data_IF_197036254396
#
_entry.id   IF_197036254396
#
_cell.length_a   1.000
_cell.length_b   1.000
_cell.length_c   1.000
_cell.angle_alpha   90.00
_cell.angle_beta   90.00
_cell.angle_gamma   90.00
#
_symmetry.space_group_name_H-M   'P 1'
#
loop_
_entity.id
_entity.type
_entity.pdbx_description
1 polymer ?
#
# COMPACT_ATOMS: atom_id res chain seq x y z
N UNK A 1 2.79 -13.02 1.66
CA UNK A 1 1.51 -12.46 1.95
C UNK A 1 -0.08 -12.88 1.80
N UNK A 2 -1.01 -11.70 1.85
CA UNK A 2 -2.56 -12.46 1.34
C UNK A 2 -1.85 -12.09 -0.12
N UNK A 3 -2.76 -13.02 -0.98
CA UNK A 3 -2.35 -12.60 -2.62
C UNK A 3 -3.00 -11.48 -2.80
N UNK A 4 -4.12 -11.30 -2.56
CA UNK A 4 -5.17 -10.01 -2.60
C UNK A 4 -4.75 -8.95 -2.63
N UNK A 5 -3.93 -8.74 -1.20
CA UNK A 5 -2.87 -7.38 -0.89
C UNK A 5 -1.96 -7.33 -1.85
N UNK A 6 -1.03 -8.83 -2.17
CA UNK A 6 0.01 -8.19 -3.05
C UNK A 6 -0.45 -7.82 -4.35
N UNK A 7 -1.33 -8.24 -4.78
CA UNK A 7 -2.35 -7.92 -6.11
C UNK A 7 -2.18 -6.94 -6.02
N UNK A 8 -2.97 -5.91 -5.10
CA UNK A 8 -3.32 -4.52 -4.57
C UNK A 8 -2.31 -3.69 -4.83
N UNK A 9 -1.23 -3.86 -4.13
CA UNK A 9 0.21 -3.50 -4.00
C UNK A 9 0.64 -2.81 -5.63
N UNK A 10 1.34 -4.16 -5.80
CA UNK A 10 1.68 -4.18 -7.70
C UNK A 10 0.82 -3.74 -8.59
N UNK A 11 -0.36 -3.41 -8.44
CA UNK A 11 -1.49 -2.77 -9.23
C UNK A 11 -1.85 -1.59 -8.81
N UNK A 12 -1.32 -0.88 -7.90
CA UNK A 12 -2.30 0.59 -7.35
C UNK A 12 -1.54 1.33 -7.32
N UNK A 13 0.06 0.62 -6.41
CA UNK A 13 0.82 1.21 -5.89
C UNK A 13 2.69 1.34 -6.35
N UNK A 14 2.16 0.78 -7.80
CA UNK A 14 3.57 0.79 -8.42
C UNK A 14 4.07 1.66 -9.24
N UNK A 15 5.42 2.50 -9.93
CA UNK A 15 5.71 3.16 -10.06
C UNK A 15 4.99 4.22 -11.12
N UNK A 16 3.85 3.77 -11.66
CA UNK A 16 2.37 4.28 -12.36
C UNK A 16 1.54 4.67 -11.64
N UNK A 17 1.02 4.25 -10.73
CA UNK A 17 -0.35 4.43 -10.32
C UNK A 17 0.29 4.23 -8.55
N UNK A 18 0.82 4.47 -8.17
CA UNK A 18 1.77 4.54 -6.66
C UNK A 18 2.30 6.31 -6.85
N UNK A 19 2.43 6.92 -7.85
CA UNK A 19 2.51 8.39 -7.90
C UNK A 19 1.61 9.39 -8.22
N UNK A 20 0.08 8.50 -9.05
CA UNK A 20 -1.01 9.16 -9.22
C UNK A 20 -1.47 9.42 -7.72
N UNK A 21 -1.83 10.62 -7.27
CA UNK A 21 -2.37 11.41 -6.14
C UNK A 21 -3.22 12.14 -6.09
N UNK A 22 -4.07 12.00 -7.30
CA UNK A 22 -5.18 12.74 -7.28
C UNK A 22 -6.51 11.87 -6.65
N UNK A 23 -6.12 11.33 -5.70
CA UNK A 23 -6.93 10.89 -4.88
C UNK A 23 -8.47 9.53 -5.29
N UNK A 24 -8.04 8.88 -6.26
CA UNK A 24 -9.04 8.09 -6.76
C UNK A 24 -8.93 7.05 -5.90
N UNK A 25 -7.55 6.51 -5.70
CA UNK A 25 -7.18 5.36 -4.87
C UNK A 25 -8.06 4.58 -4.10
N UNK A 26 -8.55 6.09 -2.97
CA UNK A 26 -9.49 5.30 -2.19
C UNK A 26 -10.62 4.73 -2.20
N UNK A 27 -11.10 5.55 -3.38
CA UNK A 27 -12.49 5.18 -4.06
C UNK A 27 -12.58 3.69 -5.05
N UNK A 28 -12.00 3.67 -5.71
CA UNK A 28 -11.57 2.47 -6.06
C UNK A 28 -11.26 1.24 -5.20
N UNK A 29 -10.39 1.62 -4.29
CA UNK A 29 -10.50 0.24 -3.52
C UNK A 29 -11.63 -0.14 -3.06
N UNK A 30 -12.73 1.00 -2.05
CA UNK A 30 -14.17 1.19 -1.64
C UNK A 30 -15.34 0.24 -2.75
N UNK A 31 -14.50 0.79 -4.27
CA UNK A 31 -15.59 0.21 -5.50
C UNK A 31 -15.32 -1.63 -4.99
N UNK A 32 -14.60 -2.27 -4.59
CA UNK A 32 -14.59 -3.79 -4.77
C UNK A 32 -15.53 -4.35 -3.93
N UNK A 33 -15.26 -5.78 -4.26
CA UNK A 33 -16.13 -6.97 -2.79
C UNK A 33 -15.81 -6.32 -1.50
N UNK A 34 -16.25 -6.74 -0.27
CA UNK A 34 -15.90 -6.59 1.11
C UNK A 34 -14.59 -7.53 1.43
N UNK A 35 -14.73 -9.19 1.12
CA UNK A 35 -13.39 -9.63 1.48
C UNK A 35 -12.35 -9.15 0.43
N UNK A 36 -12.60 -8.34 -0.87
CA UNK A 36 -11.05 -8.10 -1.05
C UNK A 36 -10.85 -6.95 -0.11
N UNK A 37 -11.49 -5.66 -0.17
CA UNK A 37 -11.05 -4.75 0.74
C UNK A 37 -10.91 -5.07 2.41
N UNK A 38 -11.33 -5.91 2.90
CA UNK A 38 -10.73 -6.74 4.38
C UNK A 38 -9.40 -7.17 4.11
N UNK A 39 -9.01 -7.98 2.96
CA UNK A 39 -7.75 -8.72 2.60
C UNK A 39 -7.00 -7.69 2.78
N UNK A 40 -7.01 -6.52 1.78
CA UNK A 40 -5.94 -5.21 1.71
C UNK A 40 -6.24 -4.90 3.60
N UNK A 41 -7.15 -4.52 3.71
CA UNK A 41 -6.89 -3.76 5.06
C UNK A 41 -5.67 -4.86 6.02
N UNK A 42 -6.20 -5.78 6.17
CA UNK A 42 -5.47 -6.84 6.75
C UNK A 42 -3.95 -6.87 6.17
N UNK A 43 -3.68 -7.50 5.46
CA UNK A 43 -2.46 -7.27 4.53
C UNK A 43 -1.50 -5.89 5.10
N UNK A 44 -2.22 -4.89 5.02
CA UNK A 44 -1.58 -3.84 5.80
C UNK A 44 -1.24 -3.59 6.69
N UNK A 45 -1.79 -4.41 7.72
CA UNK A 45 -1.69 -4.38 9.54
C UNK A 45 -0.76 -5.62 9.41
N UNK A 46 -1.12 -6.83 9.06
CA UNK A 46 0.57 -7.71 9.13
C UNK A 46 1.72 -7.37 8.15
N UNK A 47 1.53 -6.30 7.36
CA UNK A 47 3.20 -6.00 6.69
C UNK A 47 3.60 -4.79 8.13
N UNK A 48 2.78 -4.29 8.43
CA UNK A 48 3.60 -3.48 9.73
C UNK A 48 3.88 -4.04 10.91
N UNK A 49 3.70 -5.25 11.10
CA UNK A 49 3.20 -6.14 12.72
C UNK A 49 4.72 -6.83 12.83
N UNK A 50 4.89 -7.54 11.48
CA UNK A 50 5.68 -8.66 11.36
C UNK A 50 7.11 -8.52 11.02
N UNK A 51 6.99 -7.91 10.42
CA UNK A 51 8.66 -7.13 9.54
C UNK A 51 8.51 -7.89 8.23
N UNK A 52 8.00 -9.02 7.84
CA UNK A 52 8.47 -9.66 6.63
C UNK A 52 8.01 -9.72 5.47
N UNK A 53 7.39 -8.03 5.55
CA UNK A 53 6.79 -7.34 4.14
C UNK A 53 8.11 -6.46 4.15
N UNK A 54 9.41 -6.74 3.08
CA UNK A 54 10.31 -5.42 3.38
C UNK A 54 10.51 -4.49 2.04
N UNK A 55 11.66 -3.68 2.49
CA UNK A 55 11.91 -3.37 0.81
C UNK A 55 12.20 -3.62 -0.41
N UNK A 56 13.10 -4.61 -0.45
CA UNK A 56 12.90 -5.55 -1.53
C UNK A 56 11.26 -6.29 -1.92
N UNK A 57 10.96 -6.66 -1.40
CA UNK A 57 9.40 -7.40 -1.60
C UNK A 57 8.57 -6.26 -1.84
N UNK A 58 8.56 -5.34 -1.34
CA UNK A 58 7.66 -4.18 -2.07
C UNK A 58 8.29 -3.45 -3.51
N UNK A 59 9.74 -3.25 -3.78
CA UNK A 59 10.55 -3.39 -4.93
C UNK A 59 9.64 -4.09 -5.94
N UNK A 60 10.01 -5.96 -5.94
CA UNK A 60 9.64 -6.32 -6.42
C UNK A 60 8.33 -6.46 -6.86
N UNK A 61 7.17 -6.07 -6.27
CA UNK A 61 6.10 -6.12 -6.94
C UNK A 61 5.51 -4.68 -7.46
N UNK A 62 6.50 -3.24 -6.84
CA UNK A 62 6.43 -2.06 -7.56
C UNK A 62 6.69 -1.30 -8.56
N UNK A 63 7.99 -2.22 -8.41
CA UNK A 63 9.37 -1.21 -8.82
C UNK A 63 10.01 -0.03 -8.45
N UNK A 64 9.80 0.21 -7.56
CA UNK A 64 9.74 1.66 -6.35
C UNK A 64 10.75 1.06 -5.18
N UNK A 65 12.27 1.69 -5.48
CA UNK A 65 13.04 1.76 -4.20
C UNK A 65 12.70 2.39 -2.77
N UNK A 66 12.75 1.73 -1.41
CA UNK A 66 13.03 2.18 -0.13
C UNK A 66 13.98 1.88 0.34
N UNK A 67 14.93 3.13 1.14
CA UNK A 67 15.93 2.99 1.57
C UNK A 67 16.30 2.05 2.33
N UNK A 68 15.14 1.80 3.89
CA UNK A 68 15.31 1.12 4.76
C UNK A 68 13.57 0.64 5.28
N UNK A 69 13.55 -0.49 6.04
CA UNK A 69 12.66 -0.92 6.66
C UNK A 69 11.71 0.40 7.01
N UNK A 70 12.19 1.38 8.21
CA UNK A 70 11.67 2.58 8.23
C UNK A 70 10.75 3.13 7.90
N UNK A 71 11.35 4.04 6.30
CA UNK A 71 11.07 4.40 5.73
C UNK A 71 9.37 3.72 4.50
N UNK A 72 10.08 2.54 4.54
CA UNK A 72 8.85 1.82 3.93
C UNK A 72 7.63 1.43 4.86
N UNK A 73 8.03 1.33 6.07
CA UNK A 73 6.91 1.18 7.42
C UNK A 73 5.84 2.78 7.48
N UNK A 74 7.35 3.95 7.83
CA UNK A 74 6.11 5.08 7.40
C UNK A 74 5.09 5.44 6.28
N UNK A 75 6.01 5.10 5.00
CA UNK A 75 4.85 4.89 3.73
C UNK A 75 3.49 4.37 3.97
N UNK A 76 3.81 2.76 4.41
CA UNK A 76 2.47 1.92 4.45
C UNK A 76 2.01 2.39 5.80
N UNK A 77 1.98 3.42 6.44
CA UNK A 77 1.59 3.44 7.97
C UNK A 77 0.71 4.35 6.99
N UNK A 78 0.91 5.41 6.38
CA UNK A 78 0.43 6.54 5.88
C UNK A 78 -0.67 6.29 4.63
N UNK A 79 -0.19 5.31 4.20
CA UNK A 79 -1.18 4.60 3.24
C UNK A 79 -2.34 4.17 3.55
N UNK A 80 -1.97 3.03 4.87
CA UNK A 80 -2.86 2.50 5.52
C UNK A 80 -4.16 3.63 5.85
N UNK A 81 -3.60 4.69 6.89
CA UNK A 81 -4.44 5.81 7.56
C UNK A 81 -5.02 6.66 5.98
N UNK A 82 -4.55 6.70 5.06
CA UNK A 82 -5.34 7.32 3.96
C UNK A 82 -6.17 6.32 3.50
N UNK A 83 -6.12 5.09 3.45
CA UNK A 83 -7.16 4.33 3.04
C UNK A 83 -8.28 3.51 3.78
N UNK A 84 -8.05 3.70 5.34
CA UNK A 84 -9.37 3.49 6.19
C UNK A 84 -9.36 3.96 7.24
N UNK A 85 -8.63 5.64 7.48
CA UNK A 85 -8.77 5.73 8.71
C UNK A 85 -8.99 7.03 8.34
N UNK A 86 -9.53 7.42 7.16
CA UNK A 86 -10.31 8.86 6.84
C UNK A 86 -8.81 10.12 6.37
N UNK A 87 -7.13 9.40 6.44
CA UNK A 87 -6.38 10.56 6.36
C UNK A 87 -6.45 11.36 4.83
N UNK A 88 -5.85 12.64 5.01
CA UNK A 88 -6.29 13.55 4.04
C UNK A 88 -6.01 13.34 2.47
N UNK A 89 -4.77 13.09 2.42
CA UNK A 89 -4.15 12.95 1.43
C UNK A 89 -3.57 11.53 0.75
N UNK A 90 -3.44 10.84 -0.53
CA UNK A 90 -2.73 9.52 -0.83
C UNK A 90 -1.15 10.05 -0.45
N UNK A 91 -0.30 9.27 0.25
CA UNK A 91 1.33 9.33 0.53
C UNK A 91 2.31 9.31 -0.70
N UNK A 92 3.08 10.35 -1.04
CA UNK A 92 4.10 9.83 -2.35
C UNK A 92 5.06 8.90 -1.74
N UNK A 93 5.32 7.79 -2.52
CA UNK A 93 6.49 7.26 -2.47
C UNK A 93 7.59 7.52 -2.63
N UNK A 94 8.75 7.52 -2.18
CA UNK A 94 10.02 8.03 -2.20
C UNK A 94 10.14 8.09 -3.80
N UNK A 95 11.22 8.95 -4.77
CA UNK A 95 11.73 9.19 -6.41
C UNK A 95 12.68 8.76 -6.14
#
# INVERSE_FOLDING_TARGET
MDERFERFVGRYLDLVEGYDTSGYLRSTLLGFNEPFVEAVRSGFARALADGSFGPAEYERLTDIEFPDQENLNAYLRAMYDYLFQGGPEQPMPPG
#
